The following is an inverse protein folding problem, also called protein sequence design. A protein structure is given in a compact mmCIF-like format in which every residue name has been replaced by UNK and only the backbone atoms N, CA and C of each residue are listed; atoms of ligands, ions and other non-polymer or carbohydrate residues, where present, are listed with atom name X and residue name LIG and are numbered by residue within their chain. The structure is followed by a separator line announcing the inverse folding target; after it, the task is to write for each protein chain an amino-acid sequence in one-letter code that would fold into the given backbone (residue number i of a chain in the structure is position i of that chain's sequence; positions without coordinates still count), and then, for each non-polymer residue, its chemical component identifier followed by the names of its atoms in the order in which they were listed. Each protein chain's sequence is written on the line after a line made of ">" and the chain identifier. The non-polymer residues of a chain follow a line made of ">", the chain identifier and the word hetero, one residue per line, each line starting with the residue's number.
data_IF_516175090850
#
_entry.id   IF_516175090850
#
_cell.length_a   1.000
_cell.length_b   1.000
_cell.length_c   1.000
_cell.angle_alpha   90.00
_cell.angle_beta   90.00
_cell.angle_gamma   90.00
#
_symmetry.space_group_name_H-M   'P 1'
#
loop_
_entity.id
_entity.type
_entity.pdbx_description
1 polymer ?
#
# COMPACT_ATOMS: atom_id res chain seq x y z
N UNK A 1 18.78 -7.92 -12.34
CA UNK A 1 17.92 -6.80 -11.80
C UNK A 1 17.46 -6.88 -10.80
N UNK A 2 18.23 -6.91 -9.39
CA UNK A 2 17.56 -7.33 -8.15
C UNK A 2 17.68 -6.21 -7.17
N UNK A 3 16.57 -5.68 -6.55
CA UNK A 3 16.20 -5.20 -4.93
C UNK A 3 16.15 -3.88 -5.07
N UNK A 4 15.07 -3.60 -6.72
CA UNK A 4 14.95 -1.84 -5.97
C UNK A 4 14.05 -1.48 -5.27
N UNK A 5 13.10 -2.69 -5.24
CA UNK A 5 12.41 -2.20 -3.81
C UNK A 5 12.35 -3.51 -3.00
N UNK A 6 13.03 -3.11 -1.66
CA UNK A 6 13.37 -4.00 -0.56
C UNK A 6 13.32 -3.31 0.38
N UNK A 7 12.95 -3.56 1.57
CA UNK A 7 12.60 -2.58 2.84
C UNK A 7 13.70 -3.31 3.54
N UNK A 8 14.39 -2.35 4.09
CA UNK A 8 16.07 -3.03 4.69
C UNK A 8 15.79 -2.85 6.34
N UNK A 9 15.04 -1.88 6.67
CA UNK A 9 14.68 -1.93 8.11
C UNK A 9 13.39 -1.03 8.38
N UNK A 10 13.44 -0.97 10.07
CA UNK A 10 11.95 -0.75 10.59
C UNK A 10 11.96 0.78 10.11
N UNK A 11 12.61 1.39 10.22
CA UNK A 11 12.42 3.37 10.01
C UNK A 11 11.92 3.66 8.27
N UNK A 12 12.44 2.71 7.21
CA UNK A 12 12.15 2.79 6.24
C UNK A 12 10.45 2.22 6.07
N UNK A 13 10.13 1.10 6.76
CA UNK A 13 8.90 0.46 6.80
C UNK A 13 7.85 1.25 7.10
N UNK A 14 8.43 2.42 8.71
CA UNK A 14 7.15 3.17 8.87
C UNK A 14 7.09 4.16 8.20
N UNK A 15 8.46 5.14 7.53
CA UNK A 15 8.52 5.94 6.56
C UNK A 15 7.68 6.06 5.74
N UNK A 16 8.11 4.66 4.25
CA UNK A 16 6.77 4.17 3.40
C UNK A 16 5.70 4.18 3.83
N UNK A 17 5.06 3.55 5.32
CA UNK A 17 3.64 3.90 5.76
C UNK A 17 3.08 5.02 5.95
N UNK A 18 3.85 5.90 6.82
CA UNK A 18 2.95 7.29 6.95
C UNK A 18 3.67 7.89 5.78
N UNK A 19 4.16 8.07 5.28
CA UNK A 19 4.17 8.91 4.07
C UNK A 19 2.94 8.86 2.66
N UNK A 20 2.61 7.93 3.06
CA UNK A 20 1.01 7.35 2.60
C UNK A 20 -0.52 8.10 2.54
N UNK A 21 -0.12 9.16 4.02
CA UNK A 21 -1.23 9.83 4.78
C UNK A 21 -0.87 11.68 4.69
N UNK A 22 0.46 11.90 3.99
CA UNK A 22 1.23 12.88 4.12
C UNK A 22 0.62 14.26 2.92
N UNK A 23 -0.10 13.20 1.94
CA UNK A 23 -0.94 14.75 0.82
C UNK A 23 -1.90 14.88 1.22
N UNK A 24 -1.90 15.78 1.72
CA UNK A 24 -3.28 16.75 2.26
C UNK A 24 -4.44 16.29 2.81
N UNK A 25 -4.86 15.21 2.96
CA UNK A 25 -5.72 14.05 3.29
C UNK A 25 -6.22 13.04 2.49
N UNK A 26 -5.80 12.72 1.17
CA UNK A 26 -5.60 11.70 0.12
C UNK A 26 -4.68 10.42 -0.01
N UNK A 27 -4.91 9.80 0.45
CA UNK A 27 -3.99 8.70 1.08
C UNK A 27 -3.36 8.10 -0.36
N UNK A 28 -1.66 8.61 -0.80
CA UNK A 28 -1.34 8.30 -2.06
C UNK A 28 -0.29 6.75 -1.99
N UNK A 29 -0.99 5.77 -2.90
CA UNK A 29 -0.44 4.49 -2.51
C UNK A 29 0.64 3.97 -3.77
N UNK A 30 0.90 5.11 -4.39
CA UNK A 30 1.93 4.97 -5.37
C UNK A 30 3.64 4.20 -5.55
N UNK A 31 3.88 5.44 -4.12
CA UNK A 31 5.29 5.30 -3.55
C UNK A 31 5.27 3.69 -2.99
N UNK A 32 4.49 3.12 -2.54
CA UNK A 32 4.35 1.59 -1.80
C UNK A 32 3.79 0.49 -2.61
N UNK A 33 3.38 0.48 -3.54
CA UNK A 33 2.63 -0.68 -4.84
C UNK A 33 4.15 -0.95 -5.16
N UNK A 34 5.16 -0.43 -5.66
CA UNK A 34 6.11 -1.49 -6.33
C UNK A 34 7.07 -2.13 -5.20
N UNK A 35 6.60 -1.88 -4.46
CA UNK A 35 7.35 -3.19 -3.24
C UNK A 35 6.75 -4.58 -2.73
N UNK A 36 5.21 -3.94 -3.62
CA UNK A 36 4.84 -5.65 -3.73
C UNK A 36 4.56 -6.24 -4.54
N UNK A 37 4.63 -7.72 -4.40
CA UNK A 37 4.68 -8.77 -5.56
C UNK A 37 4.13 -8.44 -6.42
N UNK A 38 4.56 -8.98 -7.90
CA UNK A 38 3.51 -8.97 -8.85
C UNK A 38 2.55 -10.03 -8.92
N UNK A 39 2.87 -11.09 -7.98
CA UNK A 39 2.24 -12.53 -8.01
C UNK A 39 1.08 -12.00 -6.43
N UNK A 40 1.40 -10.90 -5.42
CA UNK A 40 0.27 -10.71 -4.72
C UNK A 40 -0.72 -11.35 -4.50
N UNK A 41 -1.33 -12.10 -3.14
CA UNK A 41 -2.12 -12.80 -2.74
C UNK A 41 -2.47 -11.73 -1.96
N UNK A 42 -3.75 -11.03 -2.07
CA UNK A 42 -4.57 -10.17 -0.37
C UNK A 42 -5.80 -11.28 -0.55
N UNK A 43 -5.81 -11.13 0.74
CA UNK A 43 -7.63 -11.54 1.39
C UNK A 43 -7.73 -10.90 2.51
N UNK A 44 -9.21 -10.61 3.23
CA UNK A 44 -9.87 -9.96 3.62
C UNK A 44 -11.40 -10.80 4.31
N UNK A 45 -11.83 -10.58 4.95
CA UNK A 45 -13.10 -10.98 5.17
C UNK A 45 -13.88 -10.86 4.63
N UNK A 46 -13.68 -9.70 3.19
CA UNK A 46 -14.39 -9.33 1.96
C UNK A 46 -14.46 -9.95 1.18
N UNK A 47 -13.28 -9.82 0.32
CA UNK A 47 -12.64 -10.56 -0.61
C UNK A 47 -11.53 -11.10 -0.66
N UNK A 48 -10.79 -11.54 -1.62
CA UNK A 48 -9.57 -12.35 -1.71
C UNK A 48 -9.39 -11.92 -3.57
N UNK A 49 -7.84 -11.37 -3.77
CA UNK A 49 -6.93 -10.69 -4.65
C UNK A 49 -6.36 -11.57 -4.59
N UNK A 50 -5.75 -11.78 -6.43
CA UNK A 50 -4.65 -12.38 -6.85
C UNK A 50 -4.13 -11.45 -7.98
N UNK A 51 -2.70 -11.37 -7.60
CA UNK A 51 -2.19 -10.29 -8.53
C UNK A 51 -2.05 -9.03 -8.47
N UNK A 52 -0.76 -8.21 -9.01
CA UNK A 52 -0.80 -6.47 -8.34
C UNK A 52 -1.85 -6.12 -9.25
N UNK A 53 -2.42 -5.87 -10.39
CA UNK A 53 -3.48 -5.71 -11.51
C UNK A 53 -4.62 -5.51 -10.58
N UNK A 54 -5.66 -6.24 -10.20
CA UNK A 54 -6.77 -6.57 -9.29
C UNK A 54 -6.45 -5.94 -7.60
N UNK A 55 -5.37 -5.75 -6.90
CA UNK A 55 -4.86 -5.08 -5.81
C UNK A 55 -4.32 -4.06 -6.16
N UNK A 56 -3.84 -3.34 -7.10
CA UNK A 56 -3.85 -1.65 -7.70
C UNK A 56 -5.13 -1.14 -7.68
N UNK A 57 -6.16 -2.13 -8.88
CA UNK A 57 -7.91 -1.42 -8.68
C UNK A 57 -8.58 -1.68 -7.22
N UNK A 58 -8.06 -2.29 -5.90
CA UNK A 58 -8.86 -2.26 -5.42
C UNK A 58 -8.45 -0.92 -4.20
N UNK A 59 -7.01 -0.63 -4.52
CA UNK A 59 -6.11 0.53 -3.70
C UNK A 59 -6.84 1.77 -3.86
N UNK A 60 -7.38 1.78 -5.88
CA UNK A 60 -7.87 3.21 -6.06
C UNK A 60 -8.92 3.50 -5.24
N UNK A 61 -9.85 2.45 -5.92
CA UNK A 61 -11.47 1.98 -4.88
C UNK A 61 -11.24 2.69 -3.88
N UNK A 62 -10.38 2.04 -2.49
CA UNK A 62 -10.69 2.71 -0.77
C UNK A 62 -9.66 3.95 -1.18
N UNK A 63 -8.94 5.16 -1.98
CA UNK A 63 -8.40 5.88 -1.51
C UNK A 63 -9.64 6.51 -2.31
N UNK A 64 -10.52 6.60 -3.02
CA UNK A 64 -11.28 7.43 -3.72
C UNK A 64 -12.63 7.18 -1.99
N UNK A 65 -12.59 6.22 -2.02
CA UNK A 65 -14.09 6.41 -0.78
C UNK A 65 -13.37 6.94 0.71
N UNK A 66 -12.26 6.25 1.17
CA UNK A 66 -11.83 7.17 2.17
C UNK A 66 -11.64 8.23 2.19
N UNK A 67 -12.14 9.32 3.35
CA UNK A 67 -11.93 10.26 3.60
C UNK A 67 -10.80 11.36 4.27
N UNK A 68 -10.01 9.55 5.27
CA UNK A 68 -9.35 9.92 6.02
C UNK A 68 -8.92 8.12 6.34
N UNK A 69 -7.87 8.19 6.39
CA UNK A 69 -6.69 6.78 6.82
C UNK A 69 -6.09 7.03 7.29
N UNK A 70 -5.74 6.07 8.45
CA UNK A 70 -4.11 6.11 9.13
C UNK A 70 -3.66 5.33 9.86
N UNK A 71 -2.68 5.01 9.42
CA UNK A 71 -1.80 3.67 10.19
C UNK A 71 -1.42 4.41 11.67
N UNK A 72 -1.39 2.70 12.29
CA UNK A 72 -1.50 3.43 14.19
C UNK A 72 -0.97 2.19 14.60
N UNK A 73 0.62 2.42 14.72
CA UNK A 73 0.94 1.24 15.47
C UNK A 73 1.40 1.63 16.73
N UNK A 74 1.07 0.74 17.83
CA UNK A 74 0.93 0.76 18.83
C UNK A 74 2.07 -0.13 19.28
#
# INVERSE_FOLDING_TARGET
>A
MEDEYVIKDLDQFVELWTSIYNTGGKPDWSHILPYYSENIHFRDSIQEIHGIEEFKKMVERLTKRSKELKFVIK
#
